data_IF_251071363397
#
_entry.id   IF_251071363397
#
_cell.length_a   1.000
_cell.length_b   1.000
_cell.length_c   1.000
_cell.angle_alpha   90.00
_cell.angle_beta   90.00
_cell.angle_gamma   90.00
#
_symmetry.space_group_name_H-M   'P 1'
#
loop_
_entity.id
_entity.type
_entity.pdbx_description
1 polymer ?
#
# COMPACT_ATOMS: atom_id res chain seq x y z
N UNK A 1 12.48 16.95 -12.39
CA UNK A 1 11.89 15.97 -12.95
C UNK A 1 12.15 14.68 -12.54
N UNK A 2 11.08 13.79 -11.62
CA UNK A 2 11.57 12.72 -11.28
C UNK A 2 11.51 11.95 -12.32
N UNK A 3 12.11 10.44 -11.61
CA UNK A 3 12.64 9.25 -12.40
C UNK A 3 11.72 8.51 -12.80
N UNK A 4 11.03 7.68 -13.81
CA UNK A 4 10.42 6.47 -13.94
C UNK A 4 9.96 5.90 -12.96
N UNK A 5 11.40 5.68 -12.20
CA UNK A 5 11.24 4.88 -11.05
C UNK A 5 10.47 5.24 -9.81
N UNK A 6 10.45 6.92 -9.24
CA UNK A 6 10.12 7.72 -8.52
C UNK A 6 8.50 8.10 -9.11
N UNK A 7 7.89 8.25 -10.69
CA UNK A 7 6.77 8.13 -10.68
C UNK A 7 5.90 7.28 -10.33
N UNK A 8 5.99 5.86 -11.01
CA UNK A 8 5.20 4.95 -9.69
C UNK A 8 5.43 4.19 -8.96
N UNK A 9 6.09 5.06 -8.01
CA UNK A 9 5.90 5.12 -6.49
C UNK A 9 4.94 5.87 -6.63
N UNK A 10 4.92 6.77 -6.95
CA UNK A 10 4.41 7.85 -6.75
C UNK A 10 2.61 7.58 -7.32
N UNK A 11 2.26 7.49 -8.07
CA UNK A 11 1.31 6.76 -8.64
C UNK A 11 0.83 5.30 -7.70
N UNK A 12 1.36 4.91 -7.29
CA UNK A 12 1.08 4.07 -6.07
C UNK A 12 1.02 4.32 -4.90
N UNK A 13 1.88 5.61 -4.40
CA UNK A 13 0.85 6.21 -3.25
C UNK A 13 -0.61 6.95 -3.37
N UNK A 14 -0.46 7.45 -4.50
CA UNK A 14 -2.11 7.96 -5.09
C UNK A 14 -2.76 6.85 -4.88
N UNK A 15 -2.86 5.40 -5.29
CA UNK A 15 -3.90 4.57 -4.90
C UNK A 15 -4.10 4.27 -3.50
N UNK A 16 -2.67 4.15 -2.41
CA UNK A 16 -2.90 4.37 -1.37
C UNK A 16 -3.62 4.97 -0.44
N UNK A 17 -3.14 6.29 -0.64
CA UNK A 17 -4.48 7.54 -0.47
C UNK A 17 -5.44 7.42 -0.59
N UNK A 18 -6.43 6.97 -1.86
CA UNK A 18 -7.93 6.92 -2.19
C UNK A 18 -7.89 5.69 -1.34
N UNK A 19 -7.44 4.06 -1.11
CA UNK A 19 -7.21 3.56 -0.38
C UNK A 19 -7.78 4.34 1.52
N UNK A 20 -7.16 5.04 1.80
CA UNK A 20 -7.06 5.78 3.42
C UNK A 20 -8.41 6.29 2.90
N UNK A 21 -8.65 7.27 2.35
CA UNK A 21 -10.05 8.02 1.85
C UNK A 21 -11.02 7.05 2.51
N UNK A 22 -11.14 6.03 1.60
CA UNK A 22 -12.04 4.87 1.86
C UNK A 22 -12.45 4.40 2.57
N UNK A 23 -11.45 4.13 3.32
CA UNK A 23 -11.26 3.61 4.73
C UNK A 23 -11.62 4.54 5.82
N UNK A 24 -11.48 5.51 5.40
CA UNK A 24 -12.42 6.86 6.87
C UNK A 24 -13.87 6.67 6.69
N UNK A 25 -14.39 6.35 5.23
CA UNK A 25 -15.77 7.11 5.32
C UNK A 25 -16.93 5.11 5.15
N UNK A 26 -16.07 4.12 5.56
CA UNK A 26 -16.78 2.98 5.10
C UNK A 26 -16.97 2.20 6.27
N UNK A 27 -18.38 2.53 7.00
CA UNK A 27 -19.00 1.63 7.91
C UNK A 27 -19.48 0.62 6.63
N UNK A 28 -20.00 0.70 5.56
CA UNK A 28 -21.24 0.15 5.19
C UNK A 28 -20.22 -0.22 3.11
N UNK A 29 -18.93 0.24 3.06
CA UNK A 29 -18.36 0.31 1.78
C UNK A 29 -17.42 -1.10 1.64
N UNK A 30 -17.91 -2.33 2.17
CA UNK A 30 -16.95 -3.54 2.00
C UNK A 30 -16.56 -4.05 0.86
N UNK A 31 -17.24 -4.38 0.12
CA UNK A 31 -16.43 -4.49 -1.45
C UNK A 31 -15.85 -3.72 -2.30
N UNK A 32 -15.95 -2.27 -1.97
CA UNK A 32 -15.29 -1.38 -2.65
C UNK A 32 -13.61 -1.11 -1.94
N UNK A 33 -13.60 -1.17 -0.63
CA UNK A 33 -12.61 -1.69 0.38
C UNK A 33 -11.82 -2.47 -0.31
N UNK A 34 -12.00 -3.89 -0.51
CA UNK A 34 -11.42 -5.41 -0.53
C UNK A 34 -11.48 -5.10 -2.26
N UNK A 35 -11.72 -4.70 -2.96
CA UNK A 35 -11.39 -4.19 -4.58
C UNK A 35 -10.41 -2.88 -4.92
N UNK A 36 -10.21 -2.55 -4.12
CA UNK A 36 -9.12 -1.21 -3.74
C UNK A 36 -7.81 -2.24 -3.74
N UNK A 37 -8.03 -2.99 -2.61
CA UNK A 37 -6.86 -3.56 -2.12
C UNK A 37 -6.35 -4.42 -2.82
N UNK A 38 -6.83 -5.65 -3.46
CA UNK A 38 -6.50 -6.05 -4.69
C UNK A 38 -6.25 -5.58 -5.93
N UNK A 39 -6.61 -4.02 -6.31
CA UNK A 39 -5.77 -3.03 -7.32
C UNK A 39 -4.35 -2.75 -6.41
N UNK A 40 -4.68 -2.35 -5.69
CA UNK A 40 -2.89 -1.76 -5.04
C UNK A 40 -1.80 -3.03 -5.01
N UNK A 41 -2.79 -4.78 -4.62
CA UNK A 41 -1.94 -5.52 -4.78
C UNK A 41 -1.02 -5.79 -5.98
N UNK A 42 -2.36 -5.78 -6.95
CA UNK A 42 -1.77 -6.29 -8.33
C UNK A 42 -0.98 -5.24 -8.91
N UNK A 43 -1.07 -3.69 -8.91
CA UNK A 43 0.00 -2.51 -9.40
C UNK A 43 1.33 -2.70 -8.46
N UNK A 44 1.59 -3.27 -7.27
CA UNK A 44 2.43 -3.28 -6.84
C UNK A 44 3.46 -4.85 -7.54
N UNK A 45 2.76 -5.90 -7.54
CA UNK A 45 3.04 -6.73 -7.75
C UNK A 45 3.59 -6.83 -9.36
N UNK A 46 2.79 -6.16 -10.62
CA UNK A 46 2.68 -6.10 -11.57
C UNK A 46 3.22 -4.89 -12.47
N UNK A 47 3.45 -3.55 -11.32
CA UNK A 47 3.84 -2.77 -12.17
C UNK A 47 5.47 -2.31 -11.30
N UNK A 48 5.29 -2.38 -10.15
CA UNK A 48 6.64 -2.34 -9.09
C UNK A 48 7.53 -3.02 -8.96
N UNK A 49 7.47 -4.35 -9.09
CA UNK A 49 8.25 -5.44 -8.78
C UNK A 49 9.27 -5.43 -10.37
N UNK A 50 8.67 -5.25 -11.42
CA UNK A 50 8.66 -5.49 -12.88
C UNK A 50 9.74 -4.43 -13.31
N UNK A 51 9.80 -3.16 -12.48
CA UNK A 51 10.11 -1.63 -13.06
C UNK A 51 11.93 -2.03 -13.74
N UNK A 52 12.31 -1.10 -14.65
CA UNK A 52 13.60 -1.28 -14.63
C UNK A 52 13.99 -0.44 -13.67
N UNK A 53 15.36 -0.58 -12.65
CA UNK A 53 15.98 -0.35 -12.03
C UNK A 53 17.32 -0.04 -12.36
N UNK A 54 17.98 -0.03 -13.62
CA UNK A 54 18.97 0.18 -14.39
C UNK A 54 19.96 1.18 -14.32
N UNK A 55 18.92 2.03 -13.53
CA UNK A 55 19.24 3.62 -13.83
C UNK A 55 19.70 3.85 -11.53
N UNK A 56 19.68 2.74 -10.87
CA UNK A 56 19.77 2.95 -10.04
C UNK A 56 20.95 2.37 -9.76
N UNK A 57 21.84 2.98 -8.35
CA UNK A 57 22.99 2.64 -8.00
C UNK A 57 22.77 1.13 -6.72
N UNK A 58 23.97 0.21 -7.05
CA UNK A 58 23.59 -0.68 -6.19
C UNK A 58 23.44 -0.75 -5.12
N UNK A 59 23.69 0.08 -4.35
CA UNK A 59 23.06 0.49 -2.86
C UNK A 59 21.94 0.77 -2.76
N UNK A 60 21.54 1.84 -3.54
CA UNK A 60 20.08 2.27 -3.54
C UNK A 60 18.96 1.17 -3.81
N UNK A 61 19.46 0.33 -4.98
CA UNK A 61 18.72 -0.80 -5.16
C UNK A 61 18.22 -2.25 -4.44
N UNK A 62 20.00 -2.07 -3.73
CA UNK A 62 19.57 -3.03 -2.24
C UNK A 62 18.70 -2.42 -1.21
N UNK A 63 18.47 -0.91 -0.89
CA UNK A 63 17.76 -0.53 0.12
C UNK A 63 16.22 -0.90 -0.55
N UNK A 64 16.31 -0.05 -1.92
CA UNK A 64 14.31 -0.66 -2.14
C UNK A 64 14.12 -1.77 -2.54
N UNK A 65 14.86 -2.85 -2.51
CA UNK A 65 15.02 -4.53 -2.25
C UNK A 65 14.20 -4.53 -0.80
N UNK A 66 14.78 -4.25 0.06
CA UNK A 66 14.41 -4.41 1.22
C UNK A 66 12.96 -3.72 1.57
N UNK A 67 13.24 -2.25 1.19
CA UNK A 67 11.36 -1.49 1.43
C UNK A 67 10.20 -2.65 0.65
N UNK A 68 10.83 -3.00 -0.91
CA UNK A 68 9.93 -3.73 -1.51
C UNK A 68 9.04 -4.92 -0.81
N UNK A 69 10.12 -5.55 0.05
CA UNK A 69 9.72 -6.95 0.91
C UNK A 69 9.14 -6.57 2.10
N UNK A 70 8.81 -5.24 2.82
CA UNK A 70 8.86 -4.83 3.96
C UNK A 70 7.04 -4.34 3.08
N UNK A 71 6.66 -3.68 1.84
CA UNK A 71 5.46 -3.30 1.37
C UNK A 71 4.65 -4.54 0.79
N UNK A 72 5.42 -5.74 0.43
CA UNK A 72 5.00 -6.82 0.04
C UNK A 72 3.89 -7.31 0.94
N UNK A 73 4.76 -7.60 2.30
CA UNK A 73 4.25 -8.04 3.41
C UNK A 73 3.13 -7.42 3.77
N UNK A 74 3.43 -5.94 4.02
CA UNK A 74 1.93 -4.99 4.71
C UNK A 74 0.98 -5.12 3.85
N UNK A 75 1.13 -5.17 2.13
CA UNK A 75 0.05 -5.16 1.66
C UNK A 75 -0.50 -6.78 1.87
N UNK A 76 0.03 -7.86 2.28
CA UNK A 76 -0.59 -9.10 2.38
C UNK A 76 -1.40 -8.58 3.58
N UNK A 77 -0.92 -8.21 4.69
CA UNK A 77 -2.04 -8.00 5.95
C UNK A 77 -2.58 -7.12 5.52
N UNK A 78 -2.81 -5.75 5.03
CA UNK A 78 -4.30 -5.12 4.30
C UNK A 78 -5.05 -6.18 4.19
N UNK A 79 -4.58 -6.91 3.01
CA UNK A 79 -5.83 -7.81 2.62
C UNK A 79 -6.77 -8.92 3.58
N UNK A 80 -5.72 -9.17 4.77
CA UNK A 80 -6.06 -9.50 5.78
C UNK A 80 -7.08 -8.48 6.75
N UNK A 81 -6.58 -7.30 7.19
CA UNK A 81 -7.26 -6.83 7.86
C UNK A 81 -8.49 -6.37 6.91
N UNK A 82 -8.76 -5.84 5.96
CA UNK A 82 -10.08 -5.94 4.64
C UNK A 82 -11.05 -6.96 5.44
N UNK A 83 -10.66 -8.20 5.22
CA UNK A 83 -11.44 -9.17 5.57
C UNK A 83 -11.95 -9.38 6.99
N UNK A 84 -10.59 -9.44 7.85
CA UNK A 84 -11.23 -8.90 9.45
C UNK A 84 -12.50 -7.84 9.37
N UNK A 85 -12.12 -6.89 9.11
CA UNK A 85 -12.97 -5.63 8.82
C UNK A 85 -14.37 -6.52 8.33
N UNK A 86 -14.56 -6.61 6.95
CA UNK A 86 -15.98 -7.20 6.36
C UNK A 86 -16.99 -8.16 7.70
N UNK A 87 -15.67 -9.28 8.13
CA UNK A 87 -16.51 -9.92 9.31
C UNK A 87 -17.04 -9.77 10.44
N UNK A 88 -16.30 -8.40 10.97
CA UNK A 88 -16.71 -7.88 12.46
C UNK A 88 -18.08 -7.21 12.52
N UNK A 89 -18.77 -7.97 13.61
CA UNK A 89 -19.94 -8.22 14.11
C UNK A 89 -20.51 -7.29 15.03
N UNK A 90 -19.70 -6.93 15.56
CA UNK A 90 -19.24 -5.88 16.91
C UNK A 90 -18.20 -4.62 16.15
N UNK A 91 -19.38 -3.24 16.88
CA UNK A 91 -18.78 -2.19 16.19
C UNK A 91 -17.63 -1.62 16.86
N UNK A 92 -17.06 -2.00 18.20
CA UNK A 92 -16.23 -1.60 18.65
C UNK A 92 -15.04 -2.54 18.07
N UNK A 93 -15.60 -4.22 17.56
CA UNK A 93 -14.12 -4.88 16.60
C UNK A 93 -14.08 -4.07 15.22
N UNK A 94 -14.77 -3.39 14.63
CA UNK A 94 -15.04 -3.06 13.19
C UNK A 94 -14.22 -1.61 12.98
N UNK A 95 -14.48 -0.54 14.44
CA UNK A 95 -13.83 0.44 14.82
C UNK A 95 -11.95 0.27 15.11
N UNK A 96 -11.52 -0.85 15.55
CA UNK A 96 -9.98 -1.51 16.27
C UNK A 96 -9.82 -2.11 14.54
N UNK A 97 -10.55 -2.47 13.64
CA UNK A 97 -10.09 -3.04 12.44
C UNK A 97 -9.83 -1.88 11.60
N UNK A 98 -10.89 -1.04 11.65
CA UNK A 98 -10.05 0.19 10.90
C UNK A 98 -9.62 1.05 11.12
N UNK A 99 -9.35 1.37 12.21
CA UNK A 99 -8.06 2.12 12.61
C UNK A 99 -6.42 1.33 12.53
N UNK A 100 -6.14 0.00 12.37
CA UNK A 100 -5.33 -1.11 12.09
C UNK A 100 -5.23 -0.85 10.67
N UNK A 101 -6.53 -0.97 9.88
CA UNK A 101 -6.44 -0.37 8.44
C UNK A 101 -5.70 0.34 7.96
N UNK A 102 -6.18 1.88 9.04
CA UNK A 102 -5.28 2.81 8.32
C UNK A 102 -3.95 3.58 8.62
N UNK A 103 -3.61 2.76 10.30
CA UNK A 103 -2.10 2.56 10.36
C UNK A 103 -1.03 1.73 9.11
N UNK A 104 -1.88 1.04 8.74
CA UNK A 104 -1.30 -0.14 7.75
C UNK A 104 -0.70 0.91 6.71
N UNK A 105 -1.76 1.70 5.82
CA UNK A 105 -1.43 2.74 4.63
C UNK A 105 -0.96 3.41 4.65
N UNK A 106 -0.75 4.25 5.92
CA UNK A 106 0.37 5.47 6.86
C UNK A 106 1.55 4.53 6.93
N UNK A 107 1.79 2.96 7.05
CA UNK A 107 3.19 2.81 7.04
C UNK A 107 3.78 2.30 5.30
N UNK A 108 2.42 2.01 4.93
CA UNK A 108 3.08 1.69 2.97
C UNK A 108 3.56 3.31 2.19
N UNK A 109 2.27 4.33 2.71
CA UNK A 109 2.74 5.34 2.38
C UNK A 109 4.11 6.14 2.66
N UNK A 110 4.37 5.87 3.94
CA UNK A 110 5.92 6.07 4.46
C UNK A 110 6.71 5.69 3.63
N UNK A 111 6.91 4.12 3.00
CA UNK A 111 7.73 3.37 2.46
C UNK A 111 7.68 3.80 0.73
N UNK A 112 6.81 4.58 0.22
CA UNK A 112 6.74 5.19 -0.83
C UNK A 112 7.06 6.56 -0.97
N UNK A 113 6.90 6.86 0.05
CA UNK A 113 7.80 8.28 0.41
C UNK A 113 10.04 8.28 0.27
N UNK A 114 10.08 7.32 0.94
CA UNK A 114 11.32 6.77 1.25
C UNK A 114 11.76 6.57 0.15
N UNK A 115 11.38 5.99 -0.91
CA UNK A 115 11.55 5.00 -1.98
C UNK A 115 11.96 6.32 -3.26
N UNK A 116 10.85 7.20 -2.49
CA UNK A 116 11.08 8.37 -4.20
C UNK A 116 12.36 9.24 -3.38
N UNK A 117 12.33 9.42 -2.49
CA UNK A 117 13.90 9.83 -1.87
C UNK A 117 15.02 9.50 -2.13
N UNK A 118 14.91 7.70 -2.33
CA UNK A 118 15.98 7.29 -2.43
C UNK A 118 16.52 6.89 -4.30
N UNK A 119 15.72 6.45 -4.73
CA UNK A 119 15.44 6.45 -6.14
C UNK A 119 15.37 7.86 -7.05
#
# INVERSE_FOLDING_TARGET
>A
MLSRYQQRYQEFAQLLEGLQLQAANSVLAGGKLRQSVQQAQQFFGQQLLTLDSSDLSPVQEAQIRAYQTEISKQLQLLGMDVRFLQAARAQATATNRQTQLKSRIETLLSYCNTIVELA
#
